data_IF_852597190372
#
_entry.id   IF_852597190372
#
_cell.length_a   1.000
_cell.length_b   1.000
_cell.length_c   1.000
_cell.angle_alpha   90.00
_cell.angle_beta   90.00
_cell.angle_gamma   90.00
#
_symmetry.space_group_name_H-M   'P 1'
#
loop_
_entity.id
_entity.type
_entity.pdbx_description
1 polymer ?
#
# COMPACT_ATOMS: atom_id res chain seq x y z
N UNK A 1 2.29 9.72 -8.66
CA UNK A 1 3.16 10.97 -7.96
C UNK A 1 3.91 11.71 -9.09
N UNK A 2 4.79 11.25 -10.31
CA UNK A 2 5.15 12.29 -10.78
C UNK A 2 4.61 13.63 -11.46
N UNK A 3 3.23 13.25 -12.17
CA UNK A 3 2.71 14.25 -12.34
C UNK A 3 1.73 15.19 -11.74
N UNK A 4 1.02 14.63 -10.36
CA UNK A 4 0.85 15.37 -9.08
C UNK A 4 2.21 15.88 -8.39
N UNK A 5 3.43 15.56 -8.47
CA UNK A 5 4.28 16.16 -8.40
C UNK A 5 4.97 17.78 -9.13
N UNK A 6 4.58 17.22 -10.40
CA UNK A 6 4.74 18.52 -11.50
C UNK A 6 3.96 19.49 -11.29
N UNK A 7 2.67 19.54 -11.15
CA UNK A 7 1.75 19.57 -10.73
C UNK A 7 1.28 21.12 -9.88
N UNK A 8 1.87 20.46 -8.81
CA UNK A 8 1.55 21.00 -6.91
C UNK A 8 3.22 21.70 -7.02
N UNK A 9 4.44 21.52 -7.81
CA UNK A 9 5.31 22.69 -7.16
C UNK A 9 6.27 22.42 -6.63
N UNK A 10 7.00 20.77 -6.70
CA UNK A 10 7.71 20.20 -5.84
C UNK A 10 9.25 20.39 -6.76
N UNK A 11 9.43 20.96 -7.89
CA UNK A 11 10.38 20.94 -8.87
C UNK A 11 10.65 19.23 -9.28
N UNK A 12 11.32 19.10 -10.82
CA UNK A 12 11.73 18.19 -10.91
C UNK A 12 12.84 17.11 -10.03
N UNK A 13 13.82 18.20 -9.26
CA UNK A 13 14.72 17.99 -8.33
C UNK A 13 14.33 16.85 -6.91
N UNK A 14 12.83 17.02 -6.71
CA UNK A 14 12.54 16.58 -5.51
C UNK A 14 11.69 15.50 -5.80
N UNK A 15 11.10 15.27 -6.90
CA UNK A 15 10.29 14.48 -7.68
C UNK A 15 10.80 13.33 -7.74
N UNK A 16 12.13 13.22 -8.46
CA UNK A 16 12.44 11.97 -9.02
C UNK A 16 13.33 11.65 -7.76
N UNK A 17 14.17 11.96 -6.87
CA UNK A 17 14.90 10.90 -5.68
C UNK A 17 13.46 10.63 -4.78
N UNK A 18 12.40 11.33 -4.99
CA UNK A 18 11.22 10.47 -4.02
C UNK A 18 10.55 9.47 -4.88
N UNK A 19 10.11 9.58 -6.11
CA UNK A 19 10.00 8.30 -6.77
C UNK A 19 11.22 7.17 -6.99
N UNK A 20 11.83 7.52 -6.86
CA UNK A 20 12.88 6.53 -6.94
C UNK A 20 12.90 5.33 -5.28
N UNK A 21 12.54 6.78 -3.94
CA UNK A 21 12.37 6.13 -2.95
C UNK A 21 11.55 5.11 -2.63
N UNK A 22 9.75 5.57 -3.50
CA UNK A 22 9.31 4.64 -3.32
C UNK A 22 8.88 3.53 -3.94
N UNK A 23 9.19 3.59 -5.52
CA UNK A 23 9.83 2.00 -5.86
C UNK A 23 10.81 1.18 -4.98
N UNK A 24 11.73 1.82 -4.27
CA UNK A 24 12.93 1.46 -3.48
C UNK A 24 11.81 0.52 -2.54
N UNK A 25 11.19 1.10 -1.34
CA UNK A 25 9.85 1.16 -0.72
C UNK A 25 9.13 0.28 -0.84
N UNK A 26 8.37 -0.28 -2.33
CA UNK A 26 7.75 -1.55 -2.36
C UNK A 26 9.04 -2.50 -2.81
N UNK A 27 9.92 -2.41 -3.68
CA UNK A 27 10.81 -3.22 -3.57
C UNK A 27 10.77 -4.41 -2.86
N UNK A 28 11.46 -3.34 -1.59
CA UNK A 28 11.73 -3.47 -0.11
C UNK A 28 11.13 -4.66 0.43
N UNK A 29 10.19 -4.05 0.40
CA UNK A 29 8.80 -4.66 1.20
C UNK A 29 8.47 -5.92 0.81
N UNK A 30 8.54 -5.81 -0.87
CA UNK A 30 8.37 -7.47 -1.13
C UNK A 30 9.59 -8.71 -1.27
N UNK A 31 10.63 -7.75 -1.22
CA UNK A 31 12.10 -8.43 -1.13
C UNK A 31 11.83 -9.26 0.47
N UNK A 32 11.99 -8.06 1.25
CA UNK A 32 11.66 -9.05 2.69
C UNK A 32 10.73 -9.97 3.00
N UNK A 33 9.20 -9.28 2.46
CA UNK A 33 8.08 -10.26 3.01
C UNK A 33 8.37 -12.09 2.34
N UNK A 34 8.90 -11.57 1.04
CA UNK A 34 9.23 -13.13 -0.11
C UNK A 34 10.31 -13.96 0.79
N UNK A 35 11.37 -13.20 1.38
CA UNK A 35 12.42 -14.05 2.23
C UNK A 35 11.79 -14.65 3.65
N UNK A 36 11.11 -13.99 4.19
CA UNK A 36 10.45 -14.46 5.35
C UNK A 36 9.59 -15.79 5.09
N UNK A 37 8.51 -15.19 4.04
CA UNK A 37 7.54 -16.33 3.65
C UNK A 37 7.65 -16.59 1.79
N UNK A 38 8.46 -17.66 1.40
CA UNK A 38 8.79 -17.74 0.31
C UNK A 38 7.82 -17.71 -0.75
N UNK A 39 6.50 -18.25 -0.15
CA UNK A 39 4.93 -18.77 -0.86
C UNK A 39 4.36 -17.69 -0.36
N UNK A 40 4.54 -16.30 -0.38
CA UNK A 40 3.48 -15.41 0.13
C UNK A 40 2.77 -14.90 -1.46
N UNK A 41 1.51 -14.64 -1.19
CA UNK A 41 -0.06 -14.06 -1.98
C UNK A 41 -0.80 -14.65 -2.10
N UNK A 42 -1.24 -15.86 -1.24
CA UNK A 42 -2.06 -16.32 -1.03
C UNK A 42 -3.21 -15.95 0.20
N UNK A 43 -2.32 -15.30 1.07
CA UNK A 43 -3.19 -14.69 2.21
C UNK A 43 -3.96 -16.10 3.30
N UNK A 44 -3.44 -17.45 2.91
CA UNK A 44 -4.40 -18.29 3.74
C UNK A 44 -3.93 -18.46 4.73
N UNK A 45 -2.80 -18.04 5.75
CA UNK A 45 -2.20 -17.92 7.03
C UNK A 45 -2.54 -17.07 7.76
N UNK A 46 -3.32 -17.08 9.12
CA UNK A 46 -3.14 -15.68 9.91
C UNK A 46 -1.43 -15.15 10.23
N UNK A 47 -0.32 -16.16 9.91
CA UNK A 47 0.91 -16.35 9.86
C UNK A 47 1.17 -15.39 9.16
N UNK A 48 1.25 -15.42 7.47
CA UNK A 48 1.19 -14.66 6.31
C UNK A 48 0.77 -13.27 6.08
N UNK A 49 -0.65 -13.17 6.56
CA UNK A 49 -0.93 -11.66 7.20
C UNK A 49 -0.36 -11.02 8.10
N UNK A 50 -0.13 -11.81 9.11
CA UNK A 50 1.11 -10.65 9.90
C UNK A 50 2.20 -10.52 10.28
N UNK A 51 2.97 -11.66 8.95
CA UNK A 51 4.47 -11.22 8.39
C UNK A 51 4.02 -10.10 7.59
N UNK A 52 2.87 -9.96 6.39
CA UNK A 52 2.60 -8.90 5.82
C UNK A 52 2.69 -7.70 6.77
N UNK A 53 1.86 -7.18 7.18
CA UNK A 53 1.28 -6.22 8.46
C UNK A 53 2.65 -5.81 8.92
N UNK A 54 3.42 -6.84 9.50
CA UNK A 54 4.45 -6.32 10.37
C UNK A 54 5.76 -5.75 9.04
N UNK A 55 6.14 -5.97 8.11
CA UNK A 55 7.14 -6.04 7.29
C UNK A 55 6.66 -4.96 6.47
N UNK A 56 5.40 -5.22 5.54
CA UNK A 56 5.26 -4.45 4.31
C UNK A 56 4.65 -3.19 4.98
N UNK A 57 4.03 -3.42 6.03
CA UNK A 57 2.55 -2.34 6.44
C UNK A 57 3.24 -1.74 7.40
N UNK A 58 4.49 -2.00 8.12
CA UNK A 58 5.46 -1.45 9.53
C UNK A 58 6.88 -1.14 9.26
N UNK A 59 7.52 -2.13 9.35
CA UNK A 59 8.63 -2.16 9.23
C UNK A 59 9.65 -1.34 7.98
N UNK A 60 9.13 -1.62 6.52
CA UNK A 60 9.20 -0.65 5.53
C UNK A 60 9.21 0.31 5.53
N UNK A 61 7.80 0.63 6.05
CA UNK A 61 7.15 2.53 6.01
C UNK A 61 7.85 2.93 7.11
N UNK A 62 8.58 2.51 7.81
CA UNK A 62 8.86 3.03 9.49
C UNK A 62 10.11 3.43 8.88
N UNK A 63 11.04 3.08 7.77
CA UNK A 63 12.14 3.12 7.41
C UNK A 63 12.62 4.38 6.76
N UNK A 64 11.51 3.88 5.20
CA UNK A 64 11.56 4.68 4.26
C UNK A 64 10.96 6.03 4.73
N UNK A 65 9.90 6.10 5.78
CA UNK A 65 9.57 7.40 6.17
C UNK A 65 10.95 8.57 6.38
N UNK A 66 12.09 7.97 6.77
CA UNK A 66 12.69 9.20 7.58
C UNK A 66 13.72 9.66 6.02
N UNK A 67 13.77 8.67 4.88
CA UNK A 67 14.10 9.49 3.66
C UNK A 67 13.21 9.90 3.16
N UNK A 68 12.35 9.64 3.20
CA UNK A 68 10.58 10.77 2.62
C UNK A 68 10.91 11.79 3.15
N UNK A 69 11.20 12.17 4.76
CA UNK A 69 10.98 13.14 5.10
C UNK A 69 11.85 14.19 5.44
N UNK A 70 13.27 13.31 4.84
CA UNK A 70 14.56 14.03 4.48
C UNK A 70 14.37 15.01 3.15
N UNK A 71 13.98 14.37 2.38
CA UNK A 71 14.20 15.29 1.33
C UNK A 71 12.86 16.04 1.28
N UNK A 72 11.77 16.04 1.82
CA UNK A 72 10.63 17.38 2.30
C UNK A 72 11.06 17.96 2.59
N UNK A 73 12.50 17.82 4.11
CA UNK A 73 12.33 18.79 4.84
C UNK A 73 13.61 19.84 3.75
N UNK A 74 14.40 18.83 3.33
CA UNK A 74 16.11 19.75 2.38
C UNK A 74 15.02 20.98 1.52
N UNK A 75 14.19 20.39 1.08
CA UNK A 75 13.41 21.25 0.17
C UNK A 75 12.35 22.56 0.78
N UNK A 76 12.36 22.52 2.24
CA UNK A 76 12.56 23.94 2.68
C UNK A 76 10.48 23.92 2.91
N UNK A 77 9.98 22.23 2.75
CA UNK A 77 8.61 22.51 2.88
C UNK A 77 7.73 22.22 3.76
N UNK A 78 8.26 21.47 4.79
CA UNK A 78 7.67 20.85 6.36
C UNK A 78 8.50 20.73 6.98
N UNK A 79 8.15 20.43 8.45
CA UNK A 79 8.97 20.14 9.57
C UNK A 79 9.04 18.88 9.45
N UNK A 80 10.02 18.25 9.80
CA UNK A 80 10.57 16.42 9.32
C UNK A 80 9.67 15.59 10.17
N UNK A 81 9.38 16.09 11.55
CA UNK A 81 8.49 14.78 12.20
C UNK A 81 7.30 15.05 12.01
N UNK A 82 6.86 16.06 11.79
CA UNK A 82 5.41 15.78 11.11
C UNK A 82 5.44 15.58 9.53
N UNK A 83 6.23 15.41 8.31
CA UNK A 83 6.33 14.96 7.30
C UNK A 83 6.33 13.83 7.93
N UNK A 84 7.68 13.07 8.71
CA UNK A 84 7.65 11.87 8.90
C UNK A 84 6.68 11.19 9.49
N UNK A 85 5.79 11.25 10.26
CA UNK A 85 4.31 10.46 10.67
C UNK A 85 3.50 10.90 9.43
N UNK A 86 3.37 11.60 8.74
CA UNK A 86 1.86 11.55 7.86
C UNK A 86 2.64 10.48 6.53
N UNK A 87 3.98 10.62 6.08
CA UNK A 87 4.42 9.76 5.52
C UNK A 87 4.01 8.19 5.72
N UNK A 88 4.62 7.98 6.97
CA UNK A 88 4.89 6.56 7.81
C UNK A 88 3.21 6.31 7.50
N UNK A 89 1.80 6.99 8.51
CA UNK A 89 0.63 6.60 8.86
C UNK A 89 0.18 6.28 6.99
N UNK A 90 0.12 7.50 6.18
CA UNK A 90 -0.65 7.11 4.88
C UNK A 90 0.15 5.89 4.00
N UNK A 91 1.37 5.28 4.26
CA UNK A 91 1.80 4.85 3.67
C UNK A 91 1.76 2.91 4.53
N UNK A 92 1.46 2.97 5.52
CA UNK A 92 1.74 2.02 6.43
C UNK A 92 0.04 1.16 6.04
N UNK A 93 -0.88 2.64 6.21
CA UNK A 93 -2.40 2.02 5.92
C UNK A 93 -2.34 1.76 4.33
N UNK A 94 -1.97 2.69 4.05
CA UNK A 94 -1.94 2.61 2.18
C UNK A 94 -1.76 1.42 2.20
N UNK A 95 -0.44 0.66 2.43
CA UNK A 95 -0.09 -1.03 1.91
C UNK A 95 -1.14 -2.11 2.53
N UNK A 96 -1.47 -1.92 3.79
CA UNK A 96 -2.08 -2.66 4.55
C UNK A 96 -3.67 -3.05 3.88
N UNK A 97 -4.31 -1.82 3.58
CA UNK A 97 -5.76 -1.96 3.06
C UNK A 97 -5.53 -1.89 1.84
N UNK A 98 -4.48 -1.65 0.53
CA UNK A 98 -5.08 -2.13 -0.88
C UNK A 98 -4.10 -2.90 -1.30
N UNK A 99 -3.12 -3.65 -0.65
CA UNK A 99 -1.68 -4.42 -0.82
C UNK A 99 -2.40 -5.74 -0.94
N UNK A 100 -3.11 -6.03 -0.17
CA UNK A 100 -3.87 -7.98 -0.49
C UNK A 100 -4.35 -7.63 -1.28
N UNK A 101 -5.71 -7.03 -1.77
CA UNK A 101 -6.26 -6.38 -2.79
C UNK A 101 -5.40 -7.23 -4.44
N UNK A 102 -4.92 -5.61 -4.00
CA UNK A 102 -3.66 -5.24 -5.19
C UNK A 102 -2.88 -7.03 -5.65
N UNK A 103 -2.29 -7.87 -4.64
CA UNK A 103 -1.76 -8.85 -5.26
C UNK A 103 -2.58 -9.87 -5.58
N UNK A 104 -3.76 -10.08 -4.93
CA UNK A 104 -5.16 -11.10 -5.57
C UNK A 104 -5.52 -10.68 -6.75
N UNK A 105 -5.59 -9.57 -7.09
CA UNK A 105 -5.67 -8.84 -8.63
C UNK A 105 -4.58 -9.65 -9.57
N UNK A 106 -3.45 -9.09 -9.36
CA UNK A 106 -1.86 -9.29 -10.22
C UNK A 106 -2.05 -10.81 -10.04
N UNK A 107 -2.22 -11.35 -9.24
CA UNK A 107 -1.65 -13.00 -8.83
C UNK A 107 -2.80 -13.70 -9.67
N UNK A 108 -3.40 -12.80 -10.63
CA UNK A 108 -4.24 -13.71 -11.72
C UNK A 108 -5.89 -14.37 -10.74
N UNK A 109 -5.55 -14.21 -9.39
CA UNK A 109 -7.14 -15.26 -7.99
C UNK A 109 -7.99 -14.59 -9.28
N UNK A 110 -8.38 -13.42 -9.11
CA UNK A 110 -10.03 -12.79 -9.42
C UNK A 110 -10.22 -13.30 -11.00
N UNK A 111 -9.15 -13.46 -12.26
CA UNK A 111 -9.64 -14.42 -13.26
C UNK A 111 -9.97 -16.02 -13.01
N UNK A 112 -9.34 -16.65 -12.14
CA UNK A 112 -9.24 -17.81 -11.62
C UNK A 112 -10.61 -18.36 -10.93
N UNK A 113 -10.81 -17.17 -9.96
CA UNK A 113 -12.20 -17.28 -9.16
C UNK A 113 -13.09 -16.80 -10.20
N UNK A 114 -13.37 -15.94 -10.94
CA UNK A 114 -14.43 -15.51 -11.86
C UNK A 114 -14.82 -16.95 -12.74
N UNK A 115 -13.89 -17.82 -13.53
CA UNK A 115 -14.33 -18.67 -13.79
C UNK A 115 -15.02 -20.00 -13.01
N UNK A 116 -14.98 -19.81 -11.63
CA UNK A 116 -15.07 -21.01 -10.83
C UNK A 116 -16.37 -20.53 -9.85
N UNK A 117 -16.78 -19.70 -9.91
CA UNK A 117 -17.86 -19.15 -9.01
C UNK A 117 -18.54 -19.45 -9.47
N UNK A 118 -19.58 -19.58 -9.01
CA UNK A 118 -21.39 -20.30 -8.86
C UNK A 118 -22.20 -18.94 -8.82
N UNK A 119 -23.11 -18.21 -9.60
CA UNK A 119 -23.87 -17.20 -9.46
C UNK A 119 -24.57 -16.81 -7.88
N UNK A 120 -24.52 -17.79 -6.98
CA UNK A 120 -25.14 -17.15 -5.59
C UNK A 120 -23.83 -16.59 -4.76
N UNK A 121 -22.52 -17.25 -4.87
CA UNK A 121 -21.55 -16.73 -4.64
C UNK A 121 -20.81 -15.32 -4.88
N UNK A 122 -21.09 -15.21 -6.30
CA UNK A 122 -21.14 -13.55 -7.02
C UNK A 122 -21.88 -12.78 -6.26
N UNK A 123 -23.11 -13.15 -5.68
CA UNK A 123 -24.38 -12.49 -5.52
C UNK A 123 -23.91 -12.19 -4.12
N UNK A 124 -23.32 -12.77 -3.51
CA UNK A 124 -22.82 -12.44 -1.78
C UNK A 124 -21.73 -11.63 -2.12
N UNK A 125 -20.75 -11.90 -2.48
CA UNK A 125 -19.62 -11.28 -2.92
C UNK A 125 -20.21 -9.70 -3.26
N UNK A 126 -20.80 -9.19 -4.09
CA UNK A 126 -21.96 -8.05 -4.49
C UNK A 126 -22.03 -7.20 -3.11
N UNK A 127 -23.24 -8.25 -2.67
CA UNK A 127 -23.77 -7.51 -1.64
C UNK A 127 -22.88 -7.20 -0.60
N UNK A 128 -21.47 -7.89 0.14
CA UNK A 128 -20.42 -7.64 0.94
C UNK A 128 -20.07 -6.50 0.87
N UNK A 129 -19.65 -6.70 -1.10
CA UNK A 129 -18.77 -5.19 -1.23
C UNK A 129 -20.01 -3.69 -1.62
N UNK A 130 -20.91 -4.11 -1.46
CA UNK A 130 -21.80 -2.58 -1.36
C UNK A 130 -22.33 -2.72 -0.20
N UNK A 131 -22.33 -3.34 0.69
CA UNK A 131 -22.23 -3.30 2.21
C UNK A 131 -21.24 -2.50 3.01
N UNK A 132 -19.95 -2.86 2.56
CA UNK A 132 -18.80 -2.27 3.16
C UNK A 132 -18.72 -0.37 2.47
N UNK A 133 -18.68 -0.19 1.11
CA UNK A 133 -19.54 0.69 0.46
C UNK A 133 -20.18 1.79 1.04
N UNK A 134 -21.28 1.26 1.92
CA UNK A 134 -22.45 1.70 2.83
C UNK A 134 -21.82 2.29 3.29
N UNK A 135 -21.27 0.91 4.38
CA UNK A 135 -20.62 1.92 6.15
C UNK A 135 -19.75 2.60 5.74
N UNK A 136 -18.19 2.81 4.44
CA UNK A 136 -17.48 3.49 4.41
C UNK A 136 -18.07 4.87 3.96
N UNK A 137 -19.65 5.34 3.13
CA UNK A 137 -19.95 6.55 2.76
C UNK A 137 -20.26 7.24 4.45
N UNK A 138 -21.03 6.14 4.68
CA UNK A 138 -21.93 6.67 6.31
C UNK A 138 -20.90 7.12 7.20
N UNK A 139 -19.28 6.27 7.60
CA UNK A 139 -18.15 6.71 8.23
C UNK A 139 -17.42 8.10 8.02
N UNK A 140 -17.46 8.03 6.83
CA UNK A 140 -16.42 9.37 6.18
C UNK A 140 -17.04 10.31 4.97
N UNK A 141 -18.02 10.14 5.13
CA UNK A 141 -19.20 10.61 3.93
C UNK A 141 -19.33 11.93 4.60
#
# INVERSE_FOLDING_TARGET
MALSSLVFGLGWKVAMPLAITNVGEAFAAAWMVRRAYPRFGQFLSAREILWFVAVAGIAVPLVVAFVGALFVHIAGRAPYWTTWRDWFTAHAVGVIAFGPPMILLLGGYINRWMKRVDRIRAIEAWAIMLAVCAVATVTFG
#
